data_IF_237893837443
#
_entry.id   IF_237893837443
#
_cell.length_a   1.000
_cell.length_b   1.000
_cell.length_c   1.000
_cell.angle_alpha   90.00
_cell.angle_beta   90.00
_cell.angle_gamma   90.00
#
_symmetry.space_group_name_H-M   'P 1'
#
loop_
_entity.id
_entity.type
_entity.pdbx_description
1 polymer ?
#
# COMPACT_ATOMS: atom_id res chain seq x y z
N UNK A 1 28.73 5.26 15.25
CA UNK A 1 29.67 4.54 16.34
C UNK A 1 28.85 4.28 17.44
N UNK A 2 28.23 3.23 18.06
CA UNK A 2 27.33 2.68 19.28
C UNK A 2 28.57 2.57 20.00
N UNK A 3 29.22 1.49 20.23
CA UNK A 3 30.53 1.05 21.12
C UNK A 3 31.37 2.84 21.83
N UNK A 4 31.49 3.56 20.43
CA UNK A 4 32.41 4.70 20.88
C UNK A 4 31.35 5.51 21.79
N UNK A 5 29.83 5.53 21.50
CA UNK A 5 29.14 6.54 22.23
C UNK A 5 28.24 6.16 23.19
N UNK A 6 28.50 4.60 23.63
CA UNK A 6 28.68 4.34 25.11
C UNK A 6 29.71 3.70 25.78
N UNK A 7 31.11 4.56 25.40
CA UNK A 7 31.98 3.69 25.94
C UNK A 7 32.63 2.21 26.15
N UNK A 8 31.57 1.58 25.46
CA UNK A 8 31.69 0.06 25.48
C UNK A 8 33.20 0.09 24.45
N UNK A 9 34.33 -1.41 24.94
CA UNK A 9 35.14 -1.52 24.39
C UNK A 9 34.48 -2.81 22.82
N UNK A 10 34.80 -2.42 21.66
CA UNK A 10 34.72 -3.34 20.98
C UNK A 10 34.80 -4.76 21.21
N UNK A 11 35.60 -5.20 21.54
CA UNK A 11 35.79 -6.85 22.38
C UNK A 11 35.06 -7.24 23.29
N UNK A 12 34.48 -6.33 24.04
CA UNK A 12 33.31 -6.39 24.63
C UNK A 12 31.97 -7.10 23.82
N UNK A 13 32.04 -6.99 22.56
CA UNK A 13 30.74 -7.62 21.96
C UNK A 13 30.87 -9.09 21.40
N UNK A 14 32.31 -9.24 21.61
CA UNK A 14 32.65 -10.43 20.99
C UNK A 14 32.62 -11.95 22.29
N UNK A 15 31.98 -11.33 23.00
CA UNK A 15 32.92 -12.53 24.68
C UNK A 15 31.21 -12.18 25.44
N UNK A 16 30.37 -12.85 25.64
CA UNK A 16 29.09 -13.64 26.28
C UNK A 16 29.20 -12.69 27.49
N UNK A 17 30.00 -12.81 28.29
CA UNK A 17 30.43 -12.41 29.93
C UNK A 17 30.68 -10.87 29.92
N UNK A 18 31.31 -10.28 29.19
CA UNK A 18 31.64 -8.78 28.84
C UNK A 18 30.31 -8.16 28.25
N UNK A 19 29.89 -8.21 27.68
CA UNK A 19 28.16 -8.19 26.52
C UNK A 19 27.37 -8.22 27.46
N UNK A 20 26.63 -9.01 28.44
CA UNK A 20 26.42 -8.90 29.61
C UNK A 20 26.47 -8.11 30.53
N UNK A 21 27.47 -7.50 30.93
CA UNK A 21 28.18 -6.45 31.85
C UNK A 21 27.96 -5.23 31.15
N UNK A 22 28.52 -5.20 29.98
CA UNK A 22 28.02 -4.10 29.16
C UNK A 22 26.43 -3.52 28.74
N UNK A 23 25.36 -4.64 28.76
CA UNK A 23 24.38 -4.39 28.55
C UNK A 23 23.46 -3.86 29.75
N UNK A 24 24.11 -4.38 30.89
CA UNK A 24 23.38 -3.82 32.13
C UNK A 24 23.67 -2.40 32.52
N UNK A 25 24.45 -1.85 31.88
CA UNK A 25 24.75 -0.27 31.88
C UNK A 25 23.88 0.41 30.95
N UNK A 26 23.49 -0.02 30.05
CA UNK A 26 22.31 0.74 28.84
C UNK A 26 20.83 0.83 29.26
N UNK A 27 20.07 1.82 28.68
CA UNK A 27 19.16 2.45 28.99
C UNK A 27 17.75 1.03 27.95
N UNK A 28 16.65 1.40 28.33
CA UNK A 28 15.90 -0.11 27.71
C UNK A 28 15.74 0.35 26.17
N UNK A 29 15.49 1.88 25.37
CA UNK A 29 15.96 2.42 24.21
C UNK A 29 17.57 2.03 23.77
N UNK A 30 18.85 2.03 24.54
CA UNK A 30 19.66 1.67 23.64
C UNK A 30 20.29 0.00 24.06
N UNK A 31 19.44 -0.63 24.96
CA UNK A 31 19.68 -2.11 24.63
C UNK A 31 18.81 -2.79 22.96
N UNK A 32 17.79 -1.96 23.19
CA UNK A 32 17.02 -2.48 21.94
C UNK A 32 17.74 -2.16 20.20
N UNK A 33 18.23 -1.05 20.81
CA UNK A 33 19.21 -0.46 19.47
C UNK A 33 20.68 -1.56 19.75
N UNK A 34 20.98 -1.74 20.52
CA UNK A 34 21.89 -2.81 20.31
C UNK A 34 21.81 -4.35 19.95
N UNK A 35 20.39 -4.46 20.52
CA UNK A 35 19.67 -5.72 20.02
C UNK A 35 19.49 -5.96 18.34
N UNK A 36 18.86 -4.53 17.75
CA UNK A 36 18.97 -4.26 16.54
C UNK A 36 20.56 -4.36 15.70
N UNK A 37 21.44 -3.65 16.01
CA UNK A 37 22.52 -3.66 15.33
C UNK A 37 23.05 -5.60 15.40
N UNK A 38 22.94 -6.16 16.75
CA UNK A 38 23.89 -7.71 16.12
C UNK A 38 22.53 -8.00 15.48
N UNK A 39 21.61 -8.21 15.73
CA UNK A 39 20.39 -8.93 14.56
C UNK A 39 20.88 -8.82 13.35
N UNK A 40 20.91 -7.58 12.92
CA UNK A 40 21.27 -6.98 11.48
C UNK A 40 22.88 -7.33 11.08
N UNK A 41 24.06 -7.86 12.19
CA UNK A 41 24.97 -8.78 11.98
C UNK A 41 25.14 -9.79 12.17
N UNK A 42 23.80 -10.79 12.38
CA UNK A 42 23.77 -11.80 11.90
C UNK A 42 23.00 -12.41 10.79
N UNK A 43 22.33 -11.66 10.54
CA UNK A 43 21.70 -11.84 8.53
C UNK A 43 22.78 -11.00 8.20
N UNK A 44 23.54 -10.17 8.29
CA UNK A 44 24.73 -10.34 7.28
C UNK A 44 25.96 -11.48 6.99
N UNK A 45 25.91 -12.23 8.57
CA UNK A 45 26.59 -13.28 8.71
C UNK A 45 25.89 -14.48 8.05
N UNK A 46 24.66 -14.64 8.02
CA UNK A 46 23.60 -15.78 7.05
C UNK A 46 23.69 -15.14 5.83
N UNK A 47 23.25 -13.81 5.06
CA UNK A 47 23.43 -13.84 3.81
C UNK A 47 24.53 -12.96 3.31
N UNK A 48 25.43 -12.75 3.64
CA UNK A 48 26.72 -12.41 3.37
C UNK A 48 26.71 -10.53 3.35
N UNK A 49 27.66 -10.85 3.48
CA UNK A 49 28.13 -8.61 3.41
C UNK A 49 27.72 -8.28 2.11
N UNK A 50 26.44 -8.00 2.23
CA UNK A 50 26.11 -7.41 0.45
C UNK A 50 27.51 -6.44 0.41
N UNK A 51 28.59 -6.69 -0.85
CA UNK A 51 29.24 -6.04 -1.11
C UNK A 51 28.57 -4.66 -1.50
N UNK A 52 29.11 -3.84 -0.83
CA UNK A 52 28.81 -2.61 -1.80
C UNK A 52 29.31 -2.43 -3.57
N UNK A 53 29.07 -2.99 -4.05
CA UNK A 53 29.25 -2.74 -5.14
C UNK A 53 27.89 -2.86 -5.78
N UNK A 54 27.56 -1.48 -6.43
CA UNK A 54 26.63 -1.95 -6.91
C UNK A 54 25.22 -2.69 -7.12
N UNK A 55 24.56 -2.25 -6.43
CA UNK A 55 23.06 -3.23 -6.72
C UNK A 55 22.68 -3.18 -8.25
N UNK A 56 23.48 -4.12 -8.48
CA UNK A 56 23.21 -4.28 -10.20
C UNK A 56 21.89 -4.05 -10.52
N UNK A 57 21.94 -2.17 -11.21
CA UNK A 57 20.79 -2.21 -11.62
C UNK A 57 20.11 -2.47 -12.54
N UNK A 58 20.98 -3.01 -13.64
CA UNK A 58 20.69 -4.08 -14.77
C UNK A 58 19.87 -5.20 -14.38
N UNK A 59 20.50 -5.81 -13.27
CA UNK A 59 19.64 -6.97 -12.68
C UNK A 59 18.47 -6.62 -12.18
N UNK A 60 18.30 -5.35 -11.43
CA UNK A 60 16.76 -4.90 -10.55
C UNK A 60 16.23 -5.01 -11.69
N UNK A 61 16.49 -3.97 -13.01
CA UNK A 61 16.10 -3.62 -13.91
C UNK A 61 15.05 -4.81 -15.25
N UNK A 62 15.71 -5.81 -15.20
CA UNK A 62 16.00 -7.24 -15.56
C UNK A 62 14.77 -8.41 -15.01
N UNK A 63 15.52 -8.30 -13.98
CA UNK A 63 13.96 -8.72 -12.66
C UNK A 63 12.62 -8.35 -12.82
N UNK A 64 12.83 -6.60 -12.62
CA UNK A 64 11.62 -6.28 -12.62
C UNK A 64 10.64 -6.12 -14.00
N UNK A 65 11.48 -6.32 -15.25
CA UNK A 65 10.57 -6.44 -16.29
C UNK A 65 10.34 -7.97 -16.27
N UNK A 66 11.21 -8.78 -16.58
CA UNK A 66 10.60 -10.36 -16.40
C UNK A 66 9.37 -10.75 -15.73
N UNK A 67 9.46 -10.34 -14.03
CA UNK A 67 8.39 -10.94 -13.07
C UNK A 67 6.82 -9.46 -13.00
N UNK A 68 7.53 -8.38 -14.03
CA UNK A 68 6.32 -7.77 -13.30
C UNK A 68 5.98 -6.82 -14.64
N UNK A 69 6.72 -7.12 -15.67
CA UNK A 69 6.49 -6.42 -16.97
C UNK A 69 6.53 -4.96 -16.54
N UNK A 70 7.69 -4.62 -15.79
CA UNK A 70 7.48 -3.38 -15.04
C UNK A 70 7.40 -1.71 -16.04
N UNK A 71 8.48 -1.80 -17.01
CA UNK A 71 8.34 -0.90 -17.99
C UNK A 71 7.00 -0.09 -18.34
N UNK A 72 6.48 -1.66 -19.06
CA UNK A 72 4.83 -1.02 -19.63
C UNK A 72 4.27 -0.59 -18.55
N UNK A 73 3.79 -1.28 -17.21
CA UNK A 73 2.72 -0.57 -16.19
C UNK A 73 2.83 0.67 -15.97
N UNK A 74 4.44 1.08 -15.74
CA UNK A 74 4.85 2.42 -15.32
C UNK A 74 4.56 3.13 -16.27
N UNK A 75 5.25 2.96 -17.73
CA UNK A 75 4.60 4.05 -18.95
C UNK A 75 3.53 4.52 -18.44
N UNK A 76 2.77 3.66 -19.11
CA UNK A 76 1.01 3.78 -18.66
C UNK A 76 0.78 4.36 -17.87
N UNK A 77 0.94 4.40 -16.58
CA UNK A 77 0.81 5.27 -14.95
C UNK A 77 1.33 6.70 -14.93
N UNK A 78 2.54 6.63 -15.46
CA UNK A 78 2.94 7.93 -16.24
C UNK A 78 1.66 9.23 -16.73
N UNK A 79 2.14 8.28 -17.86
CA UNK A 79 1.36 8.89 -19.01
C UNK A 79 -0.32 9.22 -18.41
N UNK A 80 -0.95 8.53 -18.27
CA UNK A 80 -2.65 8.96 -17.26
C UNK A 80 -2.43 9.97 -16.41
N UNK A 81 -1.41 9.28 -15.42
CA UNK A 81 -0.78 10.45 -14.31
C UNK A 81 -0.61 12.49 -14.52
N UNK A 82 0.35 12.65 -15.56
CA UNK A 82 0.43 13.54 -16.24
C UNK A 82 -1.28 13.90 -17.32
N UNK A 83 -2.06 12.92 -17.86
CA UNK A 83 -2.60 13.63 -18.84
C UNK A 83 -4.09 14.19 -18.04
N UNK A 84 -4.31 12.87 -16.97
CA UNK A 84 -5.56 13.77 -15.62
C UNK A 84 -4.86 14.80 -14.90
N UNK A 85 -3.52 15.28 -14.66
CA UNK A 85 -3.06 16.75 -14.20
C UNK A 85 -2.68 16.70 -13.08
N UNK A 86 -2.80 15.48 -12.39
CA UNK A 86 -1.95 14.66 -10.73
C UNK A 86 -0.13 15.06 -10.97
N UNK A 87 0.39 14.91 -12.18
CA UNK A 87 1.34 14.65 -12.54
C UNK A 87 1.73 16.15 -12.71
N UNK A 88 2.22 17.36 -12.06
CA UNK A 88 2.61 18.47 -13.10
C UNK A 88 4.33 18.51 -12.55
N UNK A 89 4.90 18.59 -13.83
CA UNK A 89 6.27 18.82 -14.21
C UNK A 89 7.16 17.67 -13.54
N UNK A 90 6.20 16.22 -13.20
CA UNK A 90 6.93 15.29 -12.91
C UNK A 90 6.51 15.14 -11.44
N UNK A 91 6.06 15.98 -11.02
CA UNK A 91 5.61 15.96 -9.04
C UNK A 91 4.25 15.91 -9.23
N UNK A 92 4.02 15.22 -7.68
CA UNK A 92 2.69 15.78 -6.90
C UNK A 92 2.60 17.08 -5.91
N UNK A 93 2.04 17.42 -6.06
CA UNK A 93 1.83 18.73 -4.65
C UNK A 93 1.41 17.86 -3.55
N UNK A 94 1.81 17.89 -2.08
CA UNK A 94 1.12 17.45 -1.21
C UNK A 94 0.53 18.59 0.07
N UNK A 95 -0.34 17.96 0.86
CA UNK A 95 -1.09 18.26 1.82
C UNK A 95 -0.04 19.06 2.88
N UNK A 96 1.07 19.28 3.07
CA UNK A 96 2.36 20.10 3.76
C UNK A 96 3.23 21.37 2.69
N UNK A 97 2.77 21.02 1.04
CA UNK A 97 3.22 22.56 0.69
C UNK A 97 4.56 21.74 -0.10
N UNK A 98 4.78 20.37 -0.01
CA UNK A 98 5.75 19.90 -0.93
C UNK A 98 5.53 19.77 -1.65
N UNK A 99 6.58 20.03 -2.73
CA UNK A 99 6.60 19.08 -3.90
C UNK A 99 7.38 17.33 -4.09
N UNK A 100 6.68 16.46 -4.44
CA UNK A 100 6.95 15.11 -4.10
C UNK A 100 6.99 14.47 -5.94
N UNK A 101 8.69 14.27 -6.36
CA UNK A 101 8.97 14.01 -7.72
C UNK A 101 8.10 12.58 -7.61
N UNK A 102 8.04 12.02 -9.21
CA UNK A 102 6.98 10.55 -8.96
C UNK A 102 8.90 10.03 -8.99
N UNK A 103 8.21 8.44 -8.38
CA UNK A 103 9.27 7.34 -8.26
C UNK A 103 9.60 7.06 -9.66
N UNK A 104 10.95 6.92 -9.68
CA UNK A 104 11.56 6.09 -11.38
C UNK A 104 11.66 4.99 -11.06
N UNK A 105 11.47 4.75 -12.92
CA UNK A 105 11.28 2.91 -12.78
C UNK A 105 12.04 2.34 -12.01
N UNK A 106 14.34 3.15 -12.20
CA UNK A 106 14.97 2.42 -11.66
C UNK A 106 14.94 2.22 -10.19
N UNK A 107 14.21 3.00 -9.06
CA UNK A 107 13.71 2.94 -8.03
C UNK A 107 12.69 1.92 -7.36
N UNK A 108 12.03 1.70 -8.22
CA UNK A 108 10.87 0.99 -8.16
C UNK A 108 11.53 -0.92 -8.73
N UNK A 109 12.23 -0.65 -9.29
CA UNK A 109 12.69 -2.17 -9.79
C UNK A 109 13.80 -2.15 -8.57
N UNK A 110 14.63 -1.29 -8.00
CA UNK A 110 15.60 -1.76 -7.26
C UNK A 110 14.88 -2.05 -6.10
N UNK A 111 13.38 -1.77 -4.99
CA UNK A 111 12.74 -1.90 -4.21
C UNK A 111 12.46 -3.45 -4.53
N UNK A 112 12.21 -3.76 -5.97
CA UNK A 112 11.50 -4.93 -5.75
C UNK A 112 12.41 -6.40 -5.91
N UNK A 113 13.35 -5.63 -6.42
CA UNK A 113 14.25 -6.61 -6.46
C UNK A 113 15.51 -7.13 -4.83
N UNK A 114 15.54 -6.17 -3.94
CA UNK A 114 15.78 -6.17 -2.79
C UNK A 114 14.81 -6.64 -2.18
N UNK A 115 13.43 -6.80 -2.35
CA UNK A 115 12.41 -7.57 -1.28
C UNK A 115 12.22 -8.74 -2.43
N UNK A 116 12.31 -9.15 -3.55
CA UNK A 116 12.57 -10.65 -4.66
C UNK A 116 11.78 -12.04 -3.77
N UNK A 117 13.25 -12.29 -2.67
CA UNK A 117 12.75 -13.24 -1.13
C UNK A 117 10.97 -13.38 -0.34
N UNK A 118 11.04 -11.84 -0.46
CA UNK A 118 9.69 -11.90 0.18
C UNK A 118 8.39 -11.41 -0.49
N UNK A 119 8.70 -11.09 -1.27
CA UNK A 119 7.87 -10.82 -2.81
C UNK A 119 7.74 -12.42 -3.29
N UNK A 120 8.19 -13.22 -3.18
CA UNK A 120 8.54 -14.51 -3.90
C UNK A 120 6.74 -15.35 -4.06
N UNK A 121 6.60 -15.54 -2.77
CA UNK A 121 5.24 -15.86 -2.30
C UNK A 121 4.26 -15.33 -3.01
N UNK A 122 4.20 -13.59 -3.17
CA UNK A 122 2.89 -12.81 -3.40
C UNK A 122 3.10 -12.29 -4.76
N UNK A 123 4.11 -12.67 -5.95
CA UNK A 123 3.81 -12.95 -6.91
C UNK A 123 3.44 -14.14 -7.59
N UNK A 124 3.63 -15.39 -6.44
CA UNK A 124 3.05 -16.65 -6.72
C UNK A 124 1.28 -17.01 -6.54
N UNK A 125 0.96 -15.49 -5.88
CA UNK A 125 -0.41 -15.48 -5.12
C UNK A 125 -0.77 -14.51 -6.41
N UNK A 126 -0.21 -14.24 -7.92
CA UNK A 126 -0.56 -12.75 -8.63
C UNK A 126 -0.61 -11.56 -8.48
N UNK A 127 0.31 -11.11 -7.58
CA UNK A 127 0.08 -9.63 -7.22
C UNK A 127 1.54 -9.37 -8.13
N UNK A 128 1.29 -8.85 -9.01
CA UNK A 128 2.05 -8.47 -10.51
C UNK A 128 1.35 -7.35 -10.93
N UNK A 129 0.37 -6.96 -10.27
CA UNK A 129 -0.01 -5.47 -11.27
C UNK A 129 0.31 -4.04 -10.31
N UNK A 130 1.01 -3.12 -10.81
CA UNK A 130 1.96 -2.10 -10.00
C UNK A 130 0.60 -1.13 -9.78
N UNK A 131 0.28 -0.26 -8.82
CA UNK A 131 0.23 1.21 -9.23
C UNK A 131 0.75 1.75 -7.91
N UNK A 132 0.89 2.67 -8.34
CA UNK A 132 1.87 4.41 -8.13
C UNK A 132 0.41 5.50 -7.26
N UNK A 133 0.61 5.29 -6.44
CA UNK A 133 -0.38 6.02 -5.66
C UNK A 133 0.13 7.89 -5.16
N UNK A 134 -0.58 8.43 -5.30
CA UNK A 134 -0.22 9.95 -5.03
C UNK A 134 -0.44 10.41 -3.77
N UNK A 135 -0.18 9.31 -2.58
CA UNK A 135 -0.44 9.46 -1.35
C UNK A 135 -0.78 10.59 -0.62
N UNK A 136 1.02 11.49 -0.81
CA UNK A 136 0.83 13.23 -0.49
C UNK A 136 -0.03 14.08 -1.05
N UNK A 137 -0.98 13.95 -1.86
CA UNK A 137 -2.10 14.88 -2.54
C UNK A 137 -3.07 15.07 -1.60
N UNK A 138 -3.84 15.59 -1.22
CA UNK A 138 -4.77 15.85 -0.82
C UNK A 138 -5.79 15.83 -1.18
N UNK A 139 -6.63 14.24 -0.55
CA UNK A 139 -8.24 13.65 -0.99
C UNK A 139 -9.24 14.68 -1.89
N UNK A 140 -9.31 15.55 -1.11
CA UNK A 140 -10.17 16.47 -2.35
C UNK A 140 -9.62 16.74 -3.54
N UNK A 141 -8.61 17.00 -3.75
CA UNK A 141 -8.17 17.16 -5.09
C UNK A 141 -7.63 15.65 -5.75
N UNK A 142 -7.72 14.74 -5.28
CA UNK A 142 -7.80 13.53 -5.74
C UNK A 142 -9.36 13.28 -6.39
N UNK A 143 -10.02 13.35 -5.57
CA UNK A 143 -11.71 13.43 -5.60
C UNK A 143 -11.67 14.07 -7.22
N UNK A 144 -11.90 15.66 -7.57
CA UNK A 144 -11.98 16.61 -8.36
C UNK A 144 -11.35 15.85 -9.29
N UNK A 145 -9.92 15.44 -9.26
CA UNK A 145 -9.31 14.59 -10.45
C UNK A 145 -10.16 13.44 -11.01
N UNK A 146 -10.93 12.79 -9.96
CA UNK A 146 -11.16 11.55 -10.75
C UNK A 146 -12.62 12.05 -11.36
N UNK A 147 -13.43 12.79 -10.65
CA UNK A 147 -14.79 13.55 -11.68
C UNK A 147 -14.45 13.99 -12.38
N UNK A 148 -13.40 15.07 -12.66
CA UNK A 148 -12.95 15.38 -14.27
C UNK A 148 -12.39 14.39 -15.17
N UNK A 149 -11.54 13.11 -14.48
CA UNK A 149 -11.50 11.97 -15.24
C UNK A 149 -12.75 11.12 -16.15
N UNK A 150 -14.02 10.95 -15.26
CA UNK A 150 -14.88 10.62 -15.71
C UNK A 150 -15.56 11.16 -16.70
N UNK A 151 -15.64 12.75 -16.74
CA UNK A 151 -16.31 13.30 -17.29
C UNK A 151 -15.79 13.45 -18.74
N UNK A 152 -14.64 13.59 -18.93
CA UNK A 152 -13.44 13.62 -19.80
C UNK A 152 -13.97 12.46 -20.70
N UNK A 153 -14.24 10.84 -19.96
CA UNK A 153 -13.75 10.01 -20.33
C UNK A 153 -15.12 9.57 -21.16
N UNK A 154 -16.22 10.02 -20.52
CA UNK A 154 -17.82 10.35 -20.99
C UNK A 154 -17.46 11.05 -22.35
N UNK A 155 -17.03 11.86 -22.26
CA UNK A 155 -16.68 12.94 -23.89
C UNK A 155 -16.17 11.81 -24.41
N UNK A 156 -15.25 11.17 -24.68
CA UNK A 156 -14.52 10.33 -25.59
C UNK A 156 -15.14 9.06 -25.53
N UNK A 157 -15.80 8.66 -24.66
CA UNK A 157 -16.49 7.26 -24.91
C UNK A 157 -18.07 7.36 -24.79
N UNK A 158 -19.10 7.90 -25.74
CA UNK A 158 -20.43 8.55 -25.52
C UNK A 158 -20.98 7.31 -24.72
N UNK A 159 -20.64 6.01 -24.78
CA UNK A 159 -21.68 4.87 -24.96
C UNK A 159 -21.40 4.45 -22.99
N UNK A 160 -20.44 4.92 -22.82
CA UNK A 160 -19.86 4.77 -21.31
C UNK A 160 -21.59 5.43 -20.54
N UNK A 161 -21.81 4.24 -19.51
CA UNK A 161 -23.09 4.57 -18.85
C UNK A 161 -22.82 5.60 -17.49
N UNK A 162 -22.61 7.09 -17.84
CA UNK A 162 -22.02 7.97 -16.70
C UNK A 162 -23.16 8.81 -16.53
N UNK A 163 -23.54 9.22 -15.08
CA UNK A 163 -24.60 10.69 -14.98
C UNK A 163 -23.13 11.65 -15.04
N UNK A 164 -23.89 12.61 -15.94
CA UNK A 164 -22.61 14.19 -15.78
C UNK A 164 -23.24 14.82 -14.68
N UNK A 165 -24.11 15.03 -14.48
CA UNK A 165 -24.74 15.74 -13.27
C UNK A 165 -23.79 15.28 -11.87
N UNK A 166 -23.74 14.19 -11.64
CA UNK A 166 -23.00 13.67 -10.30
C UNK A 166 -22.18 12.43 -10.53
N UNK A 167 -21.09 12.66 -11.23
CA UNK A 167 -20.34 11.36 -11.58
C UNK A 167 -19.76 11.11 -10.52
N UNK A 168 -19.67 11.22 -9.36
CA UNK A 168 -18.87 11.12 -7.92
C UNK A 168 -19.42 11.60 -7.37
N UNK A 169 -19.88 10.52 -6.42
CA UNK A 169 -20.59 10.63 -5.04
C UNK A 169 -19.08 10.58 -3.75
N UNK A 170 -19.93 11.60 -2.83
CA UNK A 170 -18.78 11.67 -2.12
C UNK A 170 -19.55 12.16 -0.73
N UNK A 171 -19.56 11.39 0.51
CA UNK A 171 -19.90 11.67 1.55
C UNK A 171 -19.74 13.14 2.23
N UNK A 172 -20.15 14.00 2.56
CA UNK A 172 -19.56 15.60 3.15
C UNK A 172 -19.04 15.25 4.05
N UNK A 173 -18.52 14.23 4.98
CA UNK A 173 -17.36 14.40 5.88
C UNK A 173 -15.59 14.07 5.13
N UNK A 174 -15.78 13.43 3.93
CA UNK A 174 -14.53 13.51 3.09
C UNK A 174 -13.93 14.78 2.79
N UNK A 175 -14.66 16.04 3.44
CA UNK A 175 -13.96 17.07 2.59
C UNK A 175 -13.15 17.53 3.58
N UNK A 176 -11.64 17.55 3.10
CA UNK A 176 -10.88 18.05 4.09
C UNK A 176 -10.38 16.99 5.45
N UNK A 177 -10.81 15.68 5.18
CA UNK A 177 -10.99 14.95 5.75
C UNK A 177 -9.29 14.30 6.38
N UNK A 178 -8.49 14.63 5.50
CA UNK A 178 -7.17 14.00 5.68
C UNK A 178 -5.72 15.30 5.68
N UNK A 179 -6.35 16.87 6.09
CA UNK A 179 -6.01 18.22 6.32
C UNK A 179 -6.55 18.81 7.60
N UNK A 180 -5.78 19.56 7.97
CA UNK A 180 -5.52 20.19 9.01
C UNK A 180 -4.84 19.69 10.28
N UNK A 181 -5.34 20.54 11.22
CA UNK A 181 -4.76 20.09 12.57
C UNK A 181 -5.47 19.37 13.47
N UNK A 182 -6.56 18.77 12.69
CA UNK A 182 -7.60 18.15 13.16
C UNK A 182 -8.24 17.17 12.44
N UNK A 183 -7.30 16.12 11.52
CA UNK A 183 -7.61 15.31 10.30
C UNK A 183 -8.71 14.24 10.88
N UNK A 184 -10.03 14.33 10.16
CA UNK A 184 -11.08 13.05 10.75
C UNK A 184 -10.60 11.80 10.47
N UNK A 185 -9.50 11.71 9.32
CA UNK A 185 -9.12 10.50 8.42
C UNK A 185 -7.70 9.74 8.97
N UNK A 186 -7.81 8.37 9.56
CA UNK A 186 -6.76 7.61 10.20
C UNK A 186 -6.76 6.98 9.36
N UNK A 187 -5.23 6.58 8.90
CA UNK A 187 -4.70 5.68 7.76
C UNK A 187 -4.13 4.67 8.75
N UNK A 188 -3.92 3.19 7.84
CA UNK A 188 -3.51 2.02 8.40
C UNK A 188 -3.41 1.90 9.55
N UNK A 189 -4.84 1.51 9.87
CA UNK A 189 -5.08 1.20 11.82
C UNK A 189 -4.78 -0.27 12.19
N UNK A 190 -4.38 -0.06 13.57
CA UNK A 190 -4.72 -1.88 13.75
C UNK A 190 -6.14 -2.09 14.39
N UNK A 191 -7.14 -1.07 14.79
CA UNK A 191 -8.35 -1.59 15.21
C UNK A 191 -9.38 -0.39 14.57
N UNK A 192 -10.51 -0.32 14.76
CA UNK A 192 -11.47 0.69 14.42
C UNK A 192 -12.26 0.93 15.72
N UNK A 193 -10.69 1.72 16.30
CA UNK A 193 -11.31 2.05 17.59
C UNK A 193 -11.08 3.96 17.59
N UNK A 194 -12.13 4.66 18.28
CA UNK A 194 -11.85 6.32 18.70
C UNK A 194 -10.19 6.27 18.92
N UNK A 195 -10.09 5.45 20.14
CA UNK A 195 -8.49 5.15 21.07
C UNK A 195 -7.59 4.10 20.68
N UNK A 196 -6.40 4.09 20.82
CA UNK A 196 -5.47 2.85 21.03
C UNK A 196 -5.97 2.22 19.15
N UNK A 197 -6.55 2.82 18.49
CA UNK A 197 -6.08 2.35 16.64
C UNK A 197 -4.90 1.85 16.29
N UNK A 198 -4.19 2.90 16.31
CA UNK A 198 -2.83 2.26 16.26
C UNK A 198 -2.44 2.84 15.12
N UNK A 199 -3.54 3.38 14.23
CA UNK A 199 -2.90 4.10 12.95
C UNK A 199 -2.93 5.40 13.42
N UNK A 200 -2.34 6.33 11.96
CA UNK A 200 -1.78 7.68 11.89
C UNK A 200 -2.16 8.76 10.76
N UNK A 201 -2.25 9.83 11.02
CA UNK A 201 -2.72 11.03 10.54
C UNK A 201 -1.85 11.32 8.80
N UNK A 202 -2.00 11.88 7.73
CA UNK A 202 -1.10 12.22 6.24
C UNK A 202 0.02 12.78 6.78
N UNK A 203 -0.61 13.86 7.59
CA UNK A 203 1.08 14.25 7.81
C UNK A 203 2.20 13.69 8.68
N UNK A 204 1.48 12.75 9.53
CA UNK A 204 2.67 12.01 10.48
C UNK A 204 3.41 10.85 9.29
N UNK A 205 2.46 11.06 8.63
CA UNK A 205 2.91 9.23 7.31
C UNK A 205 4.26 10.70 6.09
N UNK A 206 3.75 11.45 6.08
CA UNK A 206 4.83 11.91 5.11
C UNK A 206 5.74 12.50 5.85
N UNK A 207 5.78 13.15 6.89
CA UNK A 207 7.08 13.32 7.74
C UNK A 207 8.11 12.14 8.08
N UNK A 208 7.30 11.14 8.37
CA UNK A 208 7.81 9.91 8.98
C UNK A 208 8.83 9.23 7.10
N UNK A 209 7.65 9.46 6.22
CA UNK A 209 8.54 9.21 5.28
C UNK A 209 9.65 9.84 4.49
N UNK A 210 9.95 11.64 4.60
CA UNK A 210 11.00 12.48 4.32
C UNK A 210 12.01 11.71 5.62
N UNK A 211 11.83 11.62 6.88
CA UNK A 211 12.68 10.96 7.45
C UNK A 211 13.51 9.63 7.31
N UNK A 212 13.08 8.87 6.28
CA UNK A 212 13.12 7.69 5.92
C UNK A 212 13.27 6.36 7.00
N UNK A 213 12.16 7.10 7.75
CA UNK A 213 11.41 6.34 9.33
C UNK A 213 10.36 4.91 8.85
N UNK A 214 9.46 5.76 7.87
CA UNK A 214 8.23 5.40 7.17
C UNK A 214 8.34 3.52 7.50
N UNK A 215 7.43 3.37 7.79
CA UNK A 215 7.26 1.74 7.59
C UNK A 215 5.77 1.61 8.07
N UNK A 216 5.43 0.90 7.19
CA UNK A 216 3.98 0.22 7.29
C UNK A 216 3.43 -0.82 8.34
N UNK A 217 2.39 -0.95 9.57
CA UNK A 217 2.30 -1.34 10.82
C UNK A 217 3.24 -3.00 10.35
N UNK A 218 4.02 -3.34 10.99
CA UNK A 218 4.73 -4.46 11.41
C UNK A 218 4.84 -5.76 10.97
N UNK A 219 5.61 -6.03 9.55
CA UNK A 219 5.77 -7.50 9.41
C UNK A 219 6.29 -8.05 10.85
N UNK A 220 5.70 -9.32 11.34
CA UNK A 220 5.71 -9.70 12.20
C UNK A 220 7.13 -10.63 12.49
N UNK A 221 8.08 -10.60 13.56
CA UNK A 221 9.57 -11.21 14.04
C UNK A 221 10.15 -10.02 14.37
N UNK A 222 9.81 -8.81 14.35
CA UNK A 222 10.45 -7.71 14.90
C UNK A 222 9.05 -7.17 16.27
N UNK A 223 9.75 -7.66 17.81
CA UNK A 223 9.05 -7.03 19.44
C UNK A 223 9.42 -5.70 18.49
N UNK A 224 9.89 -4.57 18.25
CA UNK A 224 10.31 -3.27 18.28
C UNK A 224 10.18 -3.05 16.92
N UNK A 225 9.87 -2.43 16.23
CA UNK A 225 9.86 -1.35 15.07
C UNK A 225 9.67 -2.17 13.53
N UNK A 226 8.73 -1.93 12.79
CA UNK A 226 8.51 -2.32 11.71
C UNK A 226 10.47 -2.46 10.57
N UNK A 227 10.39 -3.36 10.15
CA UNK A 227 11.45 -3.51 9.16
C UNK A 227 11.53 -2.39 8.50
N UNK A 228 12.85 -1.39 8.79
CA UNK A 228 12.88 0.07 8.66
C UNK A 228 12.81 -0.05 6.41
N UNK A 229 12.12 0.74 5.48
CA UNK A 229 12.50 0.77 4.50
C UNK A 229 13.80 1.45 5.07
N UNK A 230 14.81 0.37 5.48
CA UNK A 230 16.26 0.93 5.31
C UNK A 230 16.51 1.16 3.99
N UNK A 231 16.05 2.62 3.52
CA UNK A 231 16.99 3.59 3.10
C UNK A 231 18.29 3.67 4.34
N UNK A 232 19.49 3.15 3.80
CA UNK A 232 20.43 3.22 4.45
C UNK A 232 20.51 4.88 5.19
N UNK A 233 20.56 4.64 7.09
CA UNK A 233 21.25 6.11 7.44
C UNK A 233 22.60 6.60 6.53
N UNK A 234 22.18 7.93 5.24
CA UNK A 234 23.33 8.41 4.68
C UNK A 234 22.64 7.75 3.10
N UNK A 235 21.33 7.30 2.73
CA UNK A 235 20.60 7.56 1.44
C UNK A 235 19.77 7.97 1.19
N UNK A 236 19.70 9.66 0.78
CA UNK A 236 18.48 10.25 0.42
C UNK A 236 17.86 10.26 -0.94
N UNK A 237 18.34 9.12 -1.38
CA UNK A 237 18.52 8.80 -3.03
C UNK A 237 17.63 7.39 -3.30
N UNK A 238 16.62 6.81 -2.39
CA UNK A 238 15.76 5.66 -2.35
C UNK A 238 14.32 5.86 -1.80
N UNK A 239 14.16 7.03 -0.90
CA UNK A 239 12.99 7.05 -0.31
C UNK A 239 12.25 7.50 -1.61
N UNK A 240 10.49 7.05 -1.74
CA UNK A 240 9.65 7.54 -2.38
C UNK A 240 8.72 8.84 -1.59
N UNK A 241 8.81 9.44 -1.09
CA UNK A 241 7.97 10.23 0.33
C UNK A 241 6.83 10.97 -0.95
N UNK A 242 5.77 11.26 -0.25
CA UNK A 242 4.35 11.44 -1.36
C UNK A 242 3.88 10.93 -2.20
N UNK A 243 4.65 9.25 -2.09
CA UNK A 243 4.02 8.25 -2.80
C UNK A 243 3.98 7.07 -2.43
N UNK A 244 3.21 5.99 -2.58
CA UNK A 244 3.01 4.33 -2.30
C UNK A 244 3.15 3.84 -3.36
N UNK A 245 3.77 2.47 -3.31
CA UNK A 245 3.69 2.44 -4.42
C UNK A 245 3.01 0.84 -3.92
N UNK A 246 2.34 0.06 -4.94
CA UNK A 246 1.29 -0.84 -4.10
C UNK A 246 1.67 -2.03 -5.59
N UNK A 247 1.48 -3.49 -5.39
CA UNK A 247 1.08 -4.47 -6.03
C UNK A 247 -0.15 -4.86 -5.86
N UNK A 248 -1.12 -5.80 -7.08
CA UNK A 248 -2.29 -5.94 -6.96
C UNK A 248 -2.54 -7.10 -7.61
N UNK A 249 -3.45 -7.80 -7.33
CA UNK A 249 -4.01 -9.06 -8.54
C UNK A 249 -4.59 -8.31 -9.74
N UNK A 250 -4.35 -8.94 -11.12
CA UNK A 250 -4.67 -7.86 -12.31
C UNK A 250 -5.88 -8.89 -12.54
N UNK A 251 -6.73 -8.44 -13.40
CA UNK A 251 -8.08 -9.25 -13.39
C UNK A 251 -8.02 -10.03 -14.63
N UNK A 252 -6.94 -10.41 -15.52
CA UNK A 252 -6.47 -11.51 -16.32
C UNK A 252 -5.02 -12.02 -15.51
N UNK A 253 -5.53 -13.19 -14.64
CA UNK A 253 -4.29 -13.93 -13.59
C UNK A 253 -3.91 -15.10 -14.78
N UNK A 254 -4.62 -15.25 -15.43
CA UNK A 254 -5.07 -17.27 -16.07
C UNK A 254 -4.05 -16.74 -17.69
N UNK A 255 -4.12 -15.50 -18.66
CA UNK A 255 -3.21 -15.51 -19.56
C UNK A 255 -1.96 -15.48 -18.73
N UNK A 256 -1.74 -16.63 -18.84
CA UNK A 256 0.21 -17.05 -18.33
C UNK A 256 0.76 -17.28 -19.83
N UNK A 257 0.32 -16.25 -20.79
CA UNK A 257 0.94 -16.51 -22.37
C UNK A 257 2.14 -15.08 -21.43
N UNK A 258 3.12 -15.80 -21.16
CA UNK A 258 4.03 -14.83 -20.40
C UNK A 258 5.19 -13.63 -20.71
N UNK A 259 4.33 -13.52 -22.24
CA UNK A 259 4.21 -12.32 -22.80
C UNK A 259 3.27 -10.94 -22.88
N UNK A 260 2.38 -11.23 -21.92
CA UNK A 260 1.31 -10.45 -21.72
C UNK A 260 1.07 -9.20 -20.73
N UNK A 261 1.23 -8.30 -20.47
CA UNK A 261 1.34 -7.39 -19.43
C UNK A 261 -0.42 -7.47 -18.38
N UNK A 262 0.08 -7.61 -17.17
CA UNK A 262 -0.87 -7.54 -16.56
C UNK A 262 -2.15 -6.25 -16.72
N UNK A 263 -3.61 -6.43 -16.88
CA UNK A 263 -4.62 -5.47 -17.75
C UNK A 263 -5.38 -5.38 -16.17
N UNK A 264 -6.10 -4.22 -15.77
CA UNK A 264 -6.93 -4.20 -15.08
C UNK A 264 -6.50 -4.44 -13.47
N UNK A 265 -8.07 -4.91 -12.71
CA UNK A 265 -7.54 -5.17 -11.37
C UNK A 265 -8.73 -6.54 -10.78
N UNK A 266 -8.40 -7.48 -10.44
CA UNK A 266 -9.19 -8.75 -9.98
C UNK A 266 -10.62 -8.32 -9.12
N UNK A 267 -11.80 -8.71 -9.85
CA UNK A 267 -12.98 -8.65 -8.78
C UNK A 267 -12.80 -8.95 -7.88
N UNK A 268 -13.68 -8.13 -6.84
CA UNK A 268 -13.96 -9.05 -5.39
C UNK A 268 -15.25 -10.19 -5.85
N UNK A 269 -14.39 -11.11 -5.21
CA UNK A 269 -15.66 -12.44 -5.60
C UNK A 269 -17.24 -12.43 -4.44
N UNK A 270 -17.89 -12.79 -5.00
CA UNK A 270 -18.91 -13.17 -3.85
C UNK A 270 -18.64 -14.11 -3.04
N UNK A 271 -19.19 -14.16 -1.82
CA UNK A 271 -19.49 -15.28 -1.11
C UNK A 271 -19.98 -16.59 -1.82
N UNK A 272 -19.00 -17.32 -1.86
CA UNK A 272 -18.08 -18.94 -2.47
C UNK A 272 -18.01 -18.84 -3.90
N UNK A 273 -17.70 -17.59 -4.44
CA UNK A 273 -17.41 -17.70 -5.81
C UNK A 273 -15.85 -17.35 -6.10
N UNK A 274 -15.29 -16.82 -5.27
CA UNK A 274 -13.50 -17.20 -5.39
C UNK A 274 -12.93 -18.27 -5.41
N UNK A 275 -11.91 -18.30 -6.49
CA UNK A 275 -10.74 -19.17 -6.22
C UNK A 275 -9.46 -18.55 -5.94
N UNK A 276 -8.89 -20.29 -4.96
CA UNK A 276 -7.47 -19.49 -4.23
C UNK A 276 -6.51 -19.18 -5.17
N UNK A 277 -5.01 -18.58 -5.28
CA UNK A 277 -4.17 -18.47 -5.94
C UNK A 277 -3.43 -18.90 -5.72
N UNK A 278 -2.07 -19.29 -6.29
CA UNK A 278 -1.23 -19.50 -6.60
C UNK A 278 -0.42 -20.74 -5.68
N UNK A 279 0.64 -21.42 -5.92
CA UNK A 279 1.24 -22.86 -5.90
C UNK A 279 1.90 -23.22 -4.48
N UNK A 280 2.51 -21.92 -4.40
CA UNK A 280 3.68 -22.03 -3.17
C UNK A 280 2.73 -22.16 -1.61
N UNK A 281 2.00 -21.34 -1.71
CA UNK A 281 1.07 -20.88 -0.10
C UNK A 281 -0.14 -20.54 -1.22
N UNK A 282 -0.57 -21.50 -1.47
CA UNK A 282 -2.45 -21.30 -1.85
C UNK A 282 -2.90 -19.91 -1.11
N UNK A 283 -3.52 -19.22 -1.39
CA UNK A 283 -3.72 -17.44 -1.20
C UNK A 283 -5.36 -17.96 -1.29
N UNK A 284 -6.26 -17.62 -0.19
CA UNK A 284 -7.89 -18.47 -0.42
C UNK A 284 -8.19 -16.21 -0.93
N UNK A 285 -9.46 -16.40 -1.15
CA UNK A 285 -9.84 -15.16 -1.98
C UNK A 285 -10.73 -14.59 -0.84
N UNK A 286 -10.69 -12.93 -0.89
CA UNK A 286 -11.36 -12.72 0.21
C UNK A 286 -12.53 -12.16 -0.45
N UNK A 287 -13.81 -12.58 -0.46
CA UNK A 287 -15.12 -13.10 -0.46
C UNK A 287 -16.08 -11.86 -0.10
N UNK A 288 -16.91 -11.18 -0.55
CA UNK A 288 -17.66 -10.31 0.10
C UNK A 288 -18.18 -11.25 1.37
N UNK A 289 -19.54 -10.68 2.25
CA UNK A 289 -20.40 -10.89 3.14
C UNK A 289 -19.56 -11.20 4.12
N UNK A 290 -18.87 -10.39 4.59
CA UNK A 290 -17.68 -10.13 5.89
C UNK A 290 -18.13 -8.99 6.70
N UNK A 291 -18.41 -8.69 7.97
CA UNK A 291 -17.98 -7.40 8.22
C UNK A 291 -16.57 -6.54 7.85
N UNK A 292 -16.24 -5.23 8.47
CA UNK A 292 -15.22 -4.45 7.64
C UNK A 292 -14.61 -4.70 8.94
N UNK A 293 -14.50 -5.23 10.60
CA UNK A 293 -13.58 -5.33 11.75
C UNK A 293 -13.24 -6.90 11.44
N UNK A 294 -14.10 -8.38 10.91
CA UNK A 294 -13.11 -9.08 10.09
C UNK A 294 -12.27 -9.58 9.19
N UNK A 295 -12.34 -8.37 8.27
CA UNK A 295 -11.14 -8.52 7.06
C UNK A 295 -10.02 -7.55 7.89
N UNK A 296 -9.99 -6.42 8.79
CA UNK A 296 -9.08 -5.92 9.49
C UNK A 296 -8.26 -7.19 10.33
N UNK A 297 -9.43 -8.07 11.12
CA UNK A 297 -8.46 -8.89 11.57
C UNK A 297 -8.18 -10.27 10.76
N UNK A 298 -8.12 -10.43 9.94
CA UNK A 298 -7.64 -11.56 8.51
C UNK A 298 -5.94 -10.81 8.78
N UNK A 299 -5.88 -9.46 8.24
CA UNK A 299 -4.40 -8.27 8.39
C UNK A 299 -3.72 -8.64 9.75
N UNK A 300 -4.34 -8.51 11.06
CA UNK A 300 -3.65 -8.46 11.96
C UNK A 300 -3.16 -9.17 12.40
N UNK A 301 -4.15 -10.53 11.94
CA UNK A 301 -3.15 -12.47 12.21
C UNK A 301 -2.19 -12.62 11.37
N UNK A 302 -2.56 -12.26 10.21
CA UNK A 302 -1.38 -12.15 8.94
C UNK A 302 -0.24 -11.46 9.36
N UNK A 303 0.16 -10.20 9.92
CA UNK A 303 1.25 -10.09 10.53
C UNK A 303 1.94 -10.91 11.33
N UNK A 304 1.14 -11.26 12.50
CA UNK A 304 2.31 -12.12 13.52
C UNK A 304 2.56 -13.49 13.32
N UNK A 305 1.60 -14.05 12.27
CA UNK A 305 2.27 -15.32 11.22
C UNK A 305 2.70 -15.25 10.05
N UNK A 306 3.99 -15.64 9.76
CA UNK A 306 4.62 -15.64 8.48
C UNK A 306 3.97 -16.62 7.79
N UNK A 307 3.57 -17.64 7.56
CA UNK A 307 3.58 -18.48 7.09
C UNK A 307 1.71 -18.47 6.74
N UNK A 308 0.80 -16.98 7.38
CA UNK A 308 -0.34 -16.76 6.86
C UNK A 308 -0.25 -16.20 5.64
N UNK A 309 -1.34 -16.65 4.50
CA UNK A 309 -1.23 -16.80 3.23
C UNK A 309 -1.45 -14.67 2.45
N UNK A 310 -1.92 -14.42 4.13
CA UNK A 310 -2.30 -12.72 3.66
C UNK A 310 -1.09 -12.08 4.06
N UNK A 311 0.42 -12.56 4.74
CA UNK A 311 1.66 -11.73 5.51
C UNK A 311 1.91 -11.04 4.45
N UNK A 312 1.84 -9.64 4.93
CA UNK A 312 2.75 -8.62 4.24
C UNK A 312 1.91 -8.01 3.32
N UNK A 313 0.28 -8.09 3.35
CA UNK A 313 -0.36 -7.25 2.93
C UNK A 313 -1.05 -6.22 3.84
N UNK A 314 -1.88 -5.62 2.90
CA UNK A 314 -2.50 -4.22 3.81
C UNK A 314 -3.76 -3.84 2.89
N UNK A 315 -4.36 -3.30 3.77
CA UNK A 315 -5.72 -2.60 2.95
C UNK A 315 -5.99 -1.66 2.44
N UNK A 316 -6.28 -1.56 1.25
CA UNK A 316 -6.74 -0.30 0.50
C UNK A 316 -6.78 1.05 1.30
N UNK A 317 -6.45 2.64 1.06
CA UNK A 317 -6.94 3.53 1.42
C UNK A 317 -7.88 4.17 0.16
N UNK A 318 -8.55 5.43 0.31
CA UNK A 318 -9.37 5.92 -0.60
C UNK A 318 -8.43 6.39 -1.98
N UNK A 319 -7.07 6.81 -1.77
CA UNK A 319 -6.44 7.20 -2.08
C UNK A 319 -5.75 5.82 -3.55
N UNK A 320 -6.21 4.64 -2.83
CA UNK A 320 -5.26 3.75 -3.72
C UNK A 320 -6.39 3.06 -4.74
N UNK A 321 -7.51 3.62 -3.86
CA UNK A 321 -9.17 2.87 -4.97
C UNK A 321 -9.36 3.98 -6.36
N UNK A 322 -9.02 5.64 -5.56
CA UNK A 322 -9.27 6.17 -6.65
C UNK A 322 -8.28 6.37 -7.67
N UNK A 323 -6.93 5.72 -7.62
CA UNK A 323 -5.77 5.35 -8.24
C UNK A 323 -5.98 4.35 -9.53
N UNK A 324 -6.15 3.04 -8.64
CA UNK A 324 -6.72 1.91 -8.66
C UNK A 324 -8.25 1.73 -10.04
N UNK A 325 -9.22 2.36 -9.76
CA UNK A 325 -9.94 3.03 -10.74
C UNK A 325 -9.87 3.56 -12.04
N UNK A 326 -9.37 4.44 -12.25
CA UNK A 326 -8.69 5.83 -12.88
C UNK A 326 -7.61 4.04 -14.16
N UNK A 327 -6.83 3.87 -13.54
CA UNK A 327 -6.34 2.55 -14.32
C UNK A 327 -6.94 1.34 -14.61
N UNK A 328 -7.70 1.21 -13.68
CA UNK A 328 -8.66 -0.09 -14.31
C UNK A 328 -9.84 0.24 -15.62
N UNK A 329 -10.27 1.70 -15.63
CA UNK A 329 -11.20 2.09 -16.19
C UNK A 329 -10.46 1.98 -17.73
N UNK A 330 -9.22 3.18 -17.86
CA UNK A 330 -8.36 3.43 -18.89
C UNK A 330 -8.49 1.62 -19.80
N UNK A 331 -7.97 0.88 -19.05
CA UNK A 331 -7.57 -0.45 -19.59
C UNK A 331 -8.50 -1.29 -20.14
N UNK A 332 -9.40 -1.38 -18.97
CA UNK A 332 -9.87 -2.23 -19.39
C UNK A 332 -12.02 -1.77 -20.51
N UNK A 333 -11.76 -0.41 -20.03
CA UNK A 333 -12.96 0.06 -20.45
C UNK A 333 -14.30 -0.07 -19.34
N UNK A 334 -14.43 -0.80 -18.54
CA UNK A 334 -15.38 -1.12 -17.81
C UNK A 334 -15.13 -0.49 -16.19
N UNK A 335 -15.74 0.01 -15.72
CA UNK A 335 -15.49 0.78 -14.22
C UNK A 335 -15.24 -0.76 -12.96
N UNK A 336 -14.35 -0.40 -12.02
CA UNK A 336 -13.98 -1.42 -10.88
C UNK A 336 -15.14 -1.71 -9.56
N UNK A 337 -14.94 -2.66 -9.55
CA UNK A 337 -15.59 -2.59 -8.24
C UNK A 337 -17.66 -2.05 -8.83
N UNK A 338 -17.82 -2.86 -9.41
CA UNK A 338 -19.08 -2.69 -10.16
C UNK A 338 -20.15 -3.84 -9.79
N UNK A 339 -20.79 -3.23 -8.00
CA UNK A 339 -21.56 -3.94 -7.53
C UNK A 339 -23.15 -4.95 -7.41
N UNK A 340 -23.43 -3.68 -8.29
CA UNK A 340 -25.24 -3.82 -9.00
C UNK A 340 -25.64 -5.26 -9.63
N UNK A 341 -25.24 -5.19 -10.42
CA UNK A 341 -25.11 -6.44 -11.43
C UNK A 341 -24.67 -7.86 -11.32
N UNK A 342 -24.19 -8.11 -9.82
CA UNK A 342 -23.99 -9.32 -9.42
C UNK A 342 -23.03 -10.14 -9.74
N UNK A 343 -21.74 -9.61 -10.41
CA UNK A 343 -20.73 -9.74 -10.93
C UNK A 343 -19.17 -9.57 -9.89
N UNK A 344 -19.63 -8.40 -9.07
CA UNK A 344 -18.21 -7.92 -8.36
C UNK A 344 -18.87 -7.57 -7.10
N UNK A 345 -18.31 -6.92 -6.40
CA UNK A 345 -18.17 -6.09 -4.77
C UNK A 345 -17.69 -4.67 -4.99
N UNK A 346 -18.52 -3.98 -4.05
CA UNK A 346 -18.03 -2.81 -3.40
C UNK A 346 -16.29 -3.70 -2.57
N UNK A 347 -15.68 -2.36 -2.18
CA UNK A 347 -14.70 -2.29 -1.49
C UNK A 347 -14.69 -1.68 -0.37
N UNK A 348 -14.53 -2.59 0.87
CA UNK A 348 -13.88 -2.02 2.31
C UNK A 348 -12.57 -1.44 1.88
N UNK A 349 -12.60 0.06 2.50
CA UNK A 349 -11.56 0.67 2.24
C UNK A 349 -10.46 0.67 3.93
N UNK A 350 -10.40 -0.68 3.84
CA UNK A 350 -10.07 -0.79 5.93
C UNK A 350 -8.19 -0.76 5.64
N UNK A 351 -7.72 0.05 4.98
CA UNK A 351 -6.45 0.77 5.16
C UNK A 351 -6.76 2.29 5.66
N UNK A 352 -7.67 2.63 5.91
CA UNK A 352 -8.40 4.10 6.49
C UNK A 352 -9.72 3.67 7.27
N UNK A 353 -9.99 5.06 8.53
CA UNK A 353 -10.86 5.32 8.67
C UNK A 353 -11.15 6.44 9.45
N UNK A 354 -12.62 6.81 9.61
CA UNK A 354 -12.73 7.91 10.08
C UNK A 354 -13.44 7.60 11.82
N UNK A 355 -12.23 8.69 12.24
CA UNK A 355 -12.51 8.40 13.39
C UNK A 355 -12.97 9.83 14.53
N UNK A 356 -14.71 10.12 14.45
CA UNK A 356 -15.10 10.38 15.60
C UNK A 356 -15.60 9.99 16.61
N UNK A 357 -15.90 11.12 17.81
CA UNK A 357 -15.91 10.95 18.83
C UNK A 357 -17.36 10.61 19.31
N UNK A 358 -18.00 10.77 17.92
CA UNK A 358 -19.47 9.83 18.37
C UNK A 358 -19.75 8.59 17.22
N UNK A 359 -19.06 8.07 16.33
CA UNK A 359 -19.13 7.06 15.79
C UNK A 359 -17.89 7.10 14.83
N UNK A 360 -17.39 5.60 14.73
CA UNK A 360 -16.56 4.74 13.91
C UNK A 360 -17.21 4.60 12.31
N UNK A 361 -16.00 4.76 11.82
CA UNK A 361 -16.94 4.65 10.10
C UNK A 361 -15.80 4.23 9.50
N UNK A 362 -16.26 3.02 8.84
CA UNK A 362 -14.85 2.35 7.66
C UNK A 362 -15.60 2.94 6.31
N UNK A 363 -14.64 3.58 5.47
CA UNK A 363 -14.58 3.75 4.40
C UNK A 363 -15.21 2.71 3.55
N UNK A 364 -15.77 3.09 2.32
CA UNK A 364 -16.62 2.43 1.04
C UNK A 364 -16.26 2.82 -0.31
N UNK A 365 -15.56 1.97 -1.58
CA UNK A 365 -15.93 2.76 -2.62
C UNK A 365 -16.54 1.48 -3.56
N UNK A 366 -17.11 2.42 -4.51
CA UNK A 366 -17.76 1.61 -5.82
C UNK A 366 -18.30 2.09 -7.03
N UNK A 367 -18.32 1.36 -7.82
CA UNK A 367 -19.47 1.72 -8.99
C UNK A 367 -20.83 1.58 -8.62
N UNK A 368 -21.83 2.84 -8.83
CA UNK A 368 -23.39 2.28 -8.67
C UNK A 368 -23.69 2.46 -9.90
N UNK A 369 -24.29 1.16 -10.91
CA UNK A 369 -24.76 1.03 -11.88
C UNK A 369 -26.22 1.95 -11.85
N UNK A 370 -26.90 2.03 -11.10
CA UNK A 370 -28.35 2.64 -10.60
C UNK A 370 -28.19 3.75 -10.77
N UNK A 371 -27.55 4.80 -10.33
CA UNK A 371 -26.88 6.31 -10.27
C UNK A 371 -25.51 6.51 -11.17
N UNK A 372 -25.64 5.35 -11.78
CA UNK A 372 -24.14 5.75 -12.87
C UNK A 372 -23.20 6.84 -12.35
N UNK A 373 -22.52 6.28 -11.66
CA UNK A 373 -21.48 7.37 -10.95
C UNK A 373 -20.68 6.27 -9.71
N UNK A 374 -19.37 7.01 -9.74
CA UNK A 374 -18.51 6.32 -8.96
C UNK A 374 -19.00 6.98 -7.46
N UNK A 375 -18.70 5.81 -6.10
CA UNK A 375 -19.11 6.17 -4.94
C UNK A 375 -18.11 5.87 -4.01
N UNK A 376 -17.51 7.13 -3.58
CA UNK A 376 -17.08 7.17 -1.90
C UNK A 376 -18.04 6.75 -0.81
N UNK A 377 -18.37 6.53 -0.42
CA UNK A 377 -19.07 5.99 1.06
C UNK A 377 -18.67 5.60 2.40
N UNK A 378 -19.45 5.66 3.42
CA UNK A 378 -19.40 4.99 4.56
C UNK A 378 -20.29 3.92 5.10
N UNK A 379 -19.38 2.89 6.07
CA UNK A 379 -20.42 2.02 6.31
C UNK A 379 -19.75 2.19 7.90
N UNK A 380 -21.27 1.65 8.82
CA UNK A 380 -20.74 1.20 10.02
C UNK A 380 -19.54 0.00 10.08
N UNK A 381 -19.00 -0.04 11.42
CA UNK A 381 -18.16 -1.69 11.31
C UNK A 381 -18.75 -2.79 11.35
N UNK A 382 -20.27 -2.99 11.91
CA UNK A 382 -20.96 -4.10 12.48
C UNK A 382 -21.82 -4.15 11.18
N UNK A 383 -21.82 -3.35 10.01
CA UNK A 383 -22.23 -3.59 8.79
C UNK A 383 -22.32 -4.47 8.05
N UNK A 384 -23.08 -5.31 7.60
CA UNK A 384 -23.28 -6.95 6.65
C UNK A 384 -23.18 -6.45 5.49
N UNK A 385 -22.97 -6.33 4.34
CA UNK A 385 -23.61 -6.25 3.20
C UNK A 385 -23.10 -7.72 2.59
N UNK A 386 -23.76 -8.47 1.67
CA UNK A 386 -23.72 -8.95 1.07
C UNK A 386 -22.78 -8.57 -0.44
N UNK A 387 -22.69 -7.73 -0.53
CA UNK A 387 -22.25 -7.05 -1.86
C UNK A 387 -20.96 -6.11 -1.32
N UNK A 388 -20.33 -6.52 -0.54
CA UNK A 388 -19.43 -5.66 -0.03
C UNK A 388 -18.78 -6.72 0.41
N UNK A 389 -16.94 -6.13 0.06
CA UNK A 389 -15.93 -7.53 0.07
C UNK A 389 -14.86 -6.26 0.86
N UNK A 390 -13.39 -7.04 0.26
CA UNK A 390 -12.25 -6.21 0.89
C UNK A 390 -10.96 -6.38 -0.42
N UNK A 391 -10.41 -5.59 -0.89
CA UNK A 391 -8.85 -5.38 -1.41
C UNK A 391 -7.76 -5.21 -0.43
N UNK A 392 -6.87 -5.89 -0.66
CA UNK A 392 -5.67 -5.82 -0.46
C UNK A 392 -4.92 -5.95 -1.07
N UNK A 393 -3.56 -5.31 -1.13
CA UNK A 393 -2.30 -5.17 -2.14
C UNK A 393 -1.21 -5.36 -1.03
N UNK A 394 -0.11 -5.42 -1.48
CA UNK A 394 1.39 -5.25 -1.23
C UNK A 394 2.20 -4.22 -1.50
N UNK A 395 2.48 -3.56 -0.54
CA UNK A 395 3.32 -2.17 -0.95
C UNK A 395 5.03 -2.49 -0.72
N UNK A 396 5.57 -2.09 -1.43
CA UNK A 396 7.05 -2.39 -2.09
C UNK A 396 8.12 -1.04 -2.04
#
# INVERSE_FOLDING_TARGET
DFTKAHGIPKESLGKPDLLREATCKLSTSDLERLANLLERFEYLLKNGELKKEEIDLAKALEYGEKFYRLKEQYDFQVSLLEQVGILKEGAILGIDGNTYPIPTLEQIALRLFERREILKTKHDQGFTKLLLVPFGMSLDSLQETLKQFLLKYKKDNPTFNLDTNEPLWVWEEYKGADIGDSPNLVYHPKSFTENGHGGKTKTQILKEQAEGRWTLPPTAGSATGGTASAGVAGGKELGTPGWTIHLLQPSNPDEQDADETPIGIASIPREGQGTPQGDLIPRPPLEANKFSNEYLSILQKAQEDKDSPYHGETGMTPEDWITAFMIHLSETGKPLDNWEKGGESMSYLTGAFFSFSISILVLGAGWSCGSRQADLDRFVPHGRGEDIGVRFSVVI
#
